data_IF_928485713753
#
_entry.id   IF_928485713753
#
_cell.length_a   1.000
_cell.length_b   1.000
_cell.length_c   1.000
_cell.angle_alpha   90.00
_cell.angle_beta   90.00
_cell.angle_gamma   90.00
#
_symmetry.space_group_name_H-M   'P 1'
#
loop_
_entity.id
_entity.type
_entity.pdbx_description
1 polymer ?
#
# COMPACT_ATOMS: atom_id res chain seq x y z
N UNK A 1 20.92 6.54 -6.31
CA UNK A 1 19.80 5.54 -6.72
C UNK A 1 18.65 6.38 -7.92
N UNK A 2 17.92 7.32 -6.99
CA UNK A 2 17.13 8.27 -7.20
C UNK A 2 17.38 8.79 -8.18
N UNK A 3 18.68 9.49 -8.36
CA UNK A 3 19.02 10.76 -9.64
C UNK A 3 19.37 10.30 -10.90
N UNK A 4 19.48 8.80 -11.22
CA UNK A 4 19.33 8.02 -12.12
C UNK A 4 17.99 7.37 -12.73
N UNK A 5 17.11 7.25 -12.16
CA UNK A 5 15.53 6.79 -12.51
C UNK A 5 14.81 7.97 -12.77
N UNK A 6 15.15 9.67 -12.64
CA UNK A 6 14.27 10.80 -13.04
C UNK A 6 14.41 10.62 -14.88
N UNK A 7 15.75 9.93 -15.59
CA UNK A 7 15.85 10.07 -16.90
C UNK A 7 14.62 8.83 -17.27
N UNK A 8 14.00 7.89 -17.08
CA UNK A 8 13.22 6.76 -17.41
C UNK A 8 12.31 7.33 -17.27
N UNK A 9 11.78 7.89 -16.41
CA UNK A 9 10.60 8.41 -16.39
C UNK A 9 9.98 9.97 -17.12
N UNK A 10 10.88 10.75 -17.72
CA UNK A 10 11.10 11.82 -18.48
C UNK A 10 10.01 11.07 -19.90
N UNK A 11 10.68 9.97 -20.34
CA UNK A 11 9.94 9.52 -21.81
C UNK A 11 8.50 9.27 -21.51
N UNK A 12 8.11 8.16 -20.44
CA UNK A 12 6.48 7.72 -20.34
C UNK A 12 5.77 9.01 -20.09
N UNK A 13 6.37 9.58 -19.37
CA UNK A 13 5.54 11.11 -18.60
C UNK A 13 5.35 11.68 -20.21
N UNK A 14 6.06 12.02 -21.02
CA UNK A 14 6.17 12.78 -22.18
C UNK A 14 5.15 11.94 -23.34
N UNK A 15 5.00 10.75 -23.00
CA UNK A 15 3.74 10.39 -23.67
C UNK A 15 2.24 10.30 -23.24
N UNK A 16 2.32 9.68 -21.80
CA UNK A 16 0.95 10.04 -21.00
C UNK A 16 0.35 11.03 -21.08
N UNK A 17 1.33 12.13 -21.50
CA UNK A 17 0.55 13.74 -21.76
C UNK A 17 0.30 14.75 -23.27
N UNK A 18 0.38 13.45 -24.23
CA UNK A 18 -0.57 14.09 -25.50
C UNK A 18 -1.59 14.24 -25.34
N UNK A 19 -2.32 15.73 -25.15
CA UNK A 19 -3.23 16.34 -25.72
C UNK A 19 -3.97 15.72 -26.49
N UNK A 20 -5.29 15.59 -26.26
CA UNK A 20 -6.41 14.77 -27.23
C UNK A 20 -6.63 16.23 -28.01
N UNK A 21 -6.09 16.27 -29.28
CA UNK A 21 -6.34 17.41 -30.13
C UNK A 21 -7.65 17.26 -30.46
N UNK A 22 -8.62 16.22 -30.36
CA UNK A 22 -9.97 15.59 -30.63
C UNK A 22 -10.71 16.39 -29.39
N UNK A 23 -10.65 16.45 -28.48
CA UNK A 23 -11.34 17.13 -27.36
C UNK A 23 -11.77 18.29 -27.00
N UNK A 24 -10.47 19.15 -27.68
CA UNK A 24 -10.37 20.82 -27.34
C UNK A 24 -11.24 21.41 -27.79
N UNK A 25 -11.93 21.06 -29.21
CA UNK A 25 -12.94 21.52 -30.16
C UNK A 25 -14.63 20.94 -30.03
N UNK A 26 -14.40 19.78 -29.43
CA UNK A 26 -16.05 19.85 -28.76
C UNK A 26 -16.41 20.18 -27.18
N UNK A 27 -15.45 20.68 -26.12
CA UNK A 27 -15.78 21.08 -25.29
C UNK A 27 -14.93 21.72 -24.70
N UNK A 28 -14.85 23.29 -25.63
CA UNK A 28 -14.27 24.38 -25.09
C UNK A 28 -14.22 24.89 -23.59
N UNK A 29 -14.98 24.85 -22.87
CA UNK A 29 -15.83 24.98 -21.36
C UNK A 29 -14.63 24.18 -20.50
N UNK A 30 -15.35 23.24 -21.14
CA UNK A 30 -14.40 21.87 -19.62
C UNK A 30 -12.64 21.67 -19.81
N UNK A 31 -11.89 22.32 -21.37
CA UNK A 31 -10.94 22.24 -21.47
C UNK A 31 -10.35 23.40 -20.73
N UNK A 32 -11.06 24.74 -20.83
CA UNK A 32 -10.25 25.82 -20.04
C UNK A 32 -10.37 25.34 -18.78
N UNK A 33 -11.63 24.94 -18.24
CA UNK A 33 -11.40 24.65 -16.38
C UNK A 33 -10.45 23.28 -16.18
N UNK A 34 -10.22 22.37 -17.15
CA UNK A 34 -8.90 21.15 -16.78
C UNK A 34 -7.91 21.98 -16.89
N UNK A 35 -7.82 23.55 -17.72
CA UNK A 35 -6.41 23.95 -17.41
C UNK A 35 -5.86 24.21 -15.84
N UNK A 36 -6.74 24.57 -15.23
CA UNK A 36 -6.04 24.50 -13.46
C UNK A 36 -5.74 23.64 -13.28
N UNK A 37 -5.61 22.02 -13.60
CA UNK A 37 -5.29 21.38 -13.26
C UNK A 37 -4.13 20.41 -13.84
N UNK A 38 -3.28 21.26 -15.03
CA UNK A 38 -2.22 21.30 -15.72
C UNK A 38 -0.89 21.74 -14.82
N UNK A 39 -0.33 20.82 -14.37
CA UNK A 39 0.94 21.25 -13.28
C UNK A 39 2.05 21.31 -14.43
N UNK A 40 2.36 22.66 -14.65
CA UNK A 40 3.61 22.69 -15.30
C UNK A 40 4.87 21.80 -14.74
N UNK A 41 5.98 21.44 -16.12
CA UNK A 41 7.22 20.99 -15.44
C UNK A 41 7.84 21.39 -14.65
N UNK A 42 8.08 22.73 -14.09
CA UNK A 42 8.83 23.65 -13.35
C UNK A 42 8.50 22.59 -12.02
N UNK A 43 6.50 22.93 -11.57
CA UNK A 43 6.56 22.92 -10.68
C UNK A 43 6.43 21.17 -10.44
N UNK A 44 6.19 20.38 -11.36
CA UNK A 44 6.53 18.68 -10.97
C UNK A 44 8.16 18.65 -10.68
N UNK A 45 8.98 19.61 -10.91
CA UNK A 45 10.08 19.12 -10.54
C UNK A 45 10.37 19.52 -8.97
N UNK A 46 9.72 20.60 -8.75
CA UNK A 46 9.21 21.26 -7.38
C UNK A 46 8.96 20.37 -6.48
N UNK A 47 7.75 19.50 -7.01
CA UNK A 47 7.29 18.53 -5.77
C UNK A 47 7.78 17.18 -5.78
N UNK A 48 8.51 16.83 -6.50
CA UNK A 48 9.53 15.51 -6.59
C UNK A 48 10.83 16.20 -5.48
N UNK A 49 11.35 17.79 -5.61
CA UNK A 49 12.67 17.58 -4.52
C UNK A 49 12.07 18.20 -3.51
N UNK A 50 10.41 18.25 -3.08
CA UNK A 50 10.17 18.43 -1.69
C UNK A 50 9.37 17.00 -1.37
N UNK A 51 9.02 15.88 -2.24
CA UNK A 51 8.58 14.79 -1.69
C UNK A 51 9.93 14.11 -1.43
N UNK A 52 10.96 14.38 -2.23
CA UNK A 52 12.19 13.56 -1.89
C UNK A 52 12.87 14.27 -0.21
N UNK A 53 12.51 15.30 0.02
CA UNK A 53 13.10 15.75 1.10
C UNK A 53 12.19 15.52 2.57
N UNK A 54 10.55 14.83 2.11
CA UNK A 54 10.35 14.80 3.22
C UNK A 54 10.59 13.37 2.98
N UNK A 55 10.95 12.39 2.77
CA UNK A 55 10.85 11.46 2.46
C UNK A 55 12.24 10.87 3.26
N UNK A 56 13.79 11.79 2.68
CA UNK A 56 14.76 12.01 3.69
C UNK A 56 14.52 11.72 5.44
N UNK A 57 13.55 13.27 5.32
CA UNK A 57 12.69 13.68 6.98
C UNK A 57 12.03 12.08 7.85
N UNK A 58 11.93 11.27 6.94
CA UNK A 58 10.96 10.33 7.64
C UNK A 58 11.78 8.90 7.68
N UNK A 59 12.85 9.10 6.97
CA UNK A 59 13.70 8.02 7.50
C UNK A 59 14.68 7.89 8.19
N UNK A 60 14.93 9.04 8.59
CA UNK A 60 16.10 9.64 10.19
C UNK A 60 15.20 9.47 11.25
N UNK A 61 15.36 8.83 11.82
CA UNK A 61 15.14 9.06 13.31
C UNK A 61 14.91 10.24 14.08
N UNK A 62 15.75 10.96 14.27
CA UNK A 62 15.47 12.19 14.83
C UNK A 62 14.33 12.98 14.37
N UNK A 63 14.23 13.08 13.06
CA UNK A 63 13.20 13.78 12.19
C UNK A 63 11.68 13.12 11.88
N UNK A 64 11.86 11.78 12.18
CA UNK A 64 10.31 10.91 11.71
C UNK A 64 9.62 11.13 12.33
N UNK A 65 9.17 11.92 13.74
CA UNK A 65 8.15 12.57 14.67
C UNK A 65 7.44 13.41 13.47
N UNK A 66 8.26 13.86 12.64
CA UNK A 66 7.49 15.49 12.34
C UNK A 66 7.30 15.29 10.80
N UNK A 67 7.95 14.15 10.40
CA UNK A 67 7.96 13.78 9.41
C UNK A 67 6.15 13.45 8.76
N UNK A 68 5.62 14.01 7.42
CA UNK A 68 4.67 13.31 6.95
C UNK A 68 4.02 12.36 6.29
N UNK A 69 5.45 11.82 5.48
CA UNK A 69 6.00 10.80 4.62
C UNK A 69 6.86 9.71 5.62
N UNK A 70 6.04 8.95 6.59
CA UNK A 70 6.77 8.20 7.36
C UNK A 70 7.55 7.09 7.38
N UNK A 71 7.70 6.68 6.30
CA UNK A 71 8.85 5.75 5.70
C UNK A 71 9.09 4.29 6.47
N UNK A 72 7.90 3.76 7.13
CA UNK A 72 7.52 2.55 7.68
C UNK A 72 8.87 1.32 6.95
N UNK A 73 8.96 0.65 7.90
CA UNK A 73 9.58 -0.19 8.26
C UNK A 73 9.23 -1.34 7.22
N UNK A 74 9.61 -1.87 6.47
CA UNK A 74 8.72 -3.55 6.34
C UNK A 74 9.14 -4.90 6.63
N UNK A 75 10.32 -4.86 7.35
CA UNK A 75 11.37 -5.51 7.42
C UNK A 75 11.17 -6.86 5.95
N UNK A 76 11.07 -6.53 4.91
CA UNK A 76 11.20 -6.68 3.51
C UNK A 76 12.62 -6.54 3.34
N UNK A 77 13.73 -7.28 3.17
CA UNK A 77 15.55 -6.93 2.63
C UNK A 77 15.55 -7.61 1.62
N UNK A 78 14.80 -8.98 0.71
CA UNK A 78 15.21 -9.59 0.08
C UNK A 78 14.24 -9.16 -1.24
N UNK A 79 14.36 -9.34 -2.94
CA UNK A 79 13.02 -9.74 -3.47
C UNK A 79 12.99 -10.93 -4.10
N UNK A 80 11.95 -10.94 -4.95
CA UNK A 80 12.34 -12.67 -5.66
C UNK A 80 13.14 -12.92 -6.55
N UNK A 81 13.89 -14.16 -6.73
CA UNK A 81 14.38 -14.26 -7.53
C UNK A 81 14.30 -14.75 -8.87
N UNK A 82 13.02 -15.32 -8.85
CA UNK A 82 12.42 -16.35 -9.76
C UNK A 82 12.52 -18.08 -9.54
N UNK A 83 13.09 -18.29 -8.64
CA UNK A 83 14.14 -19.53 -8.58
C UNK A 83 12.92 -20.23 -7.21
N UNK A 84 11.52 -19.07 -6.50
CA UNK A 84 10.93 -19.70 -5.94
C UNK A 84 9.67 -20.87 -6.22
N UNK A 85 9.66 -21.65 -5.28
CA UNK A 85 9.05 -22.92 -5.79
C UNK A 85 7.66 -23.14 -4.81
N UNK A 86 7.24 -23.77 -4.88
CA UNK A 86 5.95 -24.67 -4.14
C UNK A 86 4.58 -23.68 -3.87
N UNK A 87 3.75 -23.99 -2.88
CA UNK A 87 2.34 -23.39 -2.33
C UNK A 87 2.47 -22.41 -1.65
N UNK A 88 1.38 -21.26 -1.69
CA UNK A 88 1.47 -20.33 -0.89
C UNK A 88 0.34 -19.70 -0.85
N UNK A 89 -0.12 -19.35 0.31
CA UNK A 89 -1.47 -18.85 0.48
C UNK A 89 -1.03 -16.99 0.70
N UNK A 90 -2.35 -16.06 0.09
CA UNK A 90 -1.98 -14.70 -0.02
C UNK A 90 -3.50 -14.45 1.01
N UNK A 91 -3.00 -13.74 1.77
CA UNK A 91 -4.89 -12.84 2.50
C UNK A 91 -4.67 -11.70 2.44
N UNK A 92 -5.65 -11.51 1.61
CA UNK A 92 -5.27 -9.93 1.28
C UNK A 92 -7.02 -8.90 1.98
N UNK A 93 -6.74 -8.05 2.91
CA UNK A 93 -7.46 -7.35 3.49
C UNK A 93 -7.84 -6.28 3.37
N UNK A 94 -8.24 -5.51 2.34
CA UNK A 94 -8.20 -4.11 2.39
C UNK A 94 -9.34 -2.96 2.28
N UNK A 95 -10.30 -3.73 2.62
CA UNK A 95 -11.70 -2.86 2.87
C UNK A 95 -13.20 -3.94 3.62
N UNK A 96 -14.01 -3.31 2.25
CA UNK A 96 -15.69 -4.48 2.45
C UNK A 96 -15.06 -5.76 1.96
N UNK A 97 -14.07 -5.83 1.23
CA UNK A 97 -14.12 -7.26 0.60
C UNK A 97 -12.41 -7.81 1.39
N UNK A 98 -12.52 -9.12 1.57
CA UNK A 98 -11.40 -9.34 1.58
C UNK A 98 -10.84 -10.98 0.33
N UNK A 99 -9.40 -11.24 0.06
CA UNK A 99 -9.13 -12.36 -1.06
C UNK A 99 -8.46 -13.18 -0.35
N UNK A 100 -8.90 -14.55 -0.57
CA UNK A 100 -7.89 -15.52 -0.17
C UNK A 100 -7.37 -15.93 -1.33
N UNK A 101 -6.37 -16.25 -1.48
CA UNK A 101 -5.03 -16.22 -2.71
C UNK A 101 -4.41 -17.58 -2.74
N UNK A 102 -4.54 -18.67 -3.15
CA UNK A 102 -3.70 -20.06 -3.48
C UNK A 102 -2.78 -19.41 -4.79
N UNK A 103 -1.49 -19.87 -4.43
CA UNK A 103 -0.38 -19.42 -5.27
C UNK A 103 0.41 -20.78 -5.68
N UNK A 104 0.65 -21.75 -6.50
CA UNK A 104 1.89 -22.73 -6.91
C UNK A 104 2.54 -22.00 -7.88
N UNK A 105 3.91 -21.82 -7.17
CA UNK A 105 5.12 -21.37 -8.07
C UNK A 105 5.82 -22.30 -8.89
N UNK A 106 5.76 -22.39 -9.83
CA UNK A 106 6.68 -23.77 -11.12
C UNK A 106 7.93 -23.02 -11.44
N UNK A 107 8.33 -23.68 -11.95
CA UNK A 107 9.72 -23.27 -12.76
C UNK A 107 9.73 -22.32 -13.53
N UNK A 108 10.72 -21.52 -13.65
CA UNK A 108 10.71 -19.81 -14.25
C UNK A 108 10.30 -19.12 -13.37
N UNK A 109 8.69 -18.50 -14.33
CA UNK A 109 8.03 -17.30 -14.03
C UNK A 109 6.79 -17.90 -13.98
N UNK A 110 6.67 -19.47 -14.66
CA UNK A 110 5.01 -19.86 -14.11
C UNK A 110 4.41 -20.24 -12.93
N UNK A 111 3.00 -19.38 -12.91
CA UNK A 111 2.41 -20.00 -11.53
C UNK A 111 0.71 -20.15 -11.72
N UNK A 112 0.34 -20.94 -11.10
CA UNK A 112 -0.94 -21.21 -11.09
C UNK A 112 -1.66 -20.64 -9.91
N UNK A 113 -2.98 -19.92 -9.84
CA UNK A 113 -3.61 -19.73 -8.79
C UNK A 113 -4.84 -19.81 -8.92
N UNK A 114 -5.61 -19.59 -7.63
CA UNK A 114 -6.84 -19.93 -7.17
C UNK A 114 -7.21 -18.65 -6.67
N UNK A 115 -8.21 -17.99 -6.94
CA UNK A 115 -8.75 -16.74 -5.86
C UNK A 115 -10.51 -16.80 -5.44
N UNK A 116 -10.32 -16.85 -4.25
CA UNK A 116 -12.00 -16.55 -3.65
C UNK A 116 -11.87 -14.92 -3.13
N UNK A 117 -13.02 -14.27 -3.17
CA UNK A 117 -13.25 -13.05 -2.86
C UNK A 117 -14.56 -13.41 -1.67
N UNK A 118 -14.03 -12.79 -0.48
CA UNK A 118 -15.60 -12.62 0.95
C UNK A 118 -15.82 -11.16 1.13
N UNK A 119 -17.00 -11.23 1.36
CA UNK A 119 -17.50 -9.76 1.90
C UNK A 119 -17.69 -9.93 3.42
N UNK A 120 -17.40 -8.77 4.10
CA UNK A 120 -16.69 -8.32 5.67
C UNK A 120 -18.03 -7.85 5.37
N UNK A 121 -19.26 -8.40 6.03
CA UNK A 121 -20.46 -7.57 6.68
C UNK A 121 -19.99 -6.36 7.53
N UNK A 122 -20.85 -5.26 7.77
CA UNK A 122 -20.99 -3.71 8.34
C UNK A 122 -20.91 -4.17 9.64
N UNK A 123 -21.39 -5.15 10.61
CA UNK A 123 -21.23 -5.84 11.94
C UNK A 123 -20.01 -6.47 12.22
N UNK A 124 -19.30 -7.28 11.06
CA UNK A 124 -18.05 -7.79 11.59
C UNK A 124 -16.82 -6.19 11.62
N UNK A 125 -17.34 -5.43 10.74
CA UNK A 125 -16.52 -4.48 10.50
C UNK A 125 -16.57 -3.50 12.02
N UNK A 126 -17.17 -3.46 12.76
CA UNK A 126 -17.57 -2.77 13.96
C UNK A 126 -18.01 -3.82 15.24
N UNK A 127 -17.83 -4.72 15.42
CA UNK A 127 -18.15 -5.91 16.18
C UNK A 127 -16.49 -5.92 16.79
N UNK A 128 -16.92 -6.60 17.69
CA UNK A 128 -15.48 -7.43 18.48
C UNK A 128 -14.65 -7.94 17.44
N UNK A 129 -13.43 -7.16 17.37
CA UNK A 129 -12.19 -8.08 16.26
C UNK A 129 -12.02 -9.51 16.30
N UNK A 130 -12.22 -10.16 17.40
CA UNK A 130 -11.91 -11.59 17.70
C UNK A 130 -13.17 -12.13 16.41
N UNK A 131 -13.97 -12.20 16.19
CA UNK A 131 -15.28 -12.02 15.34
C UNK A 131 -14.64 -11.53 13.84
N UNK A 132 -13.81 -10.87 13.79
CA UNK A 132 -13.32 -10.48 12.32
C UNK A 132 -12.25 -11.62 12.17
N UNK A 133 -11.80 -11.93 12.93
CA UNK A 133 -10.46 -13.08 13.40
C UNK A 133 -10.96 -14.33 12.60
N UNK A 134 -11.86 -14.63 13.83
CA UNK A 134 -12.76 -15.74 13.45
C UNK A 134 -13.22 -15.96 12.10
N UNK A 135 -14.27 -14.99 11.50
CA UNK A 135 -14.73 -15.58 10.34
C UNK A 135 -13.28 -15.12 9.36
N UNK A 136 -12.43 -14.78 9.32
CA UNK A 136 -11.49 -14.51 8.36
C UNK A 136 -10.76 -15.72 8.51
N UNK A 137 -10.36 -16.56 9.10
CA UNK A 137 -9.95 -17.34 9.79
C UNK A 137 -10.87 -19.19 9.22
N UNK A 138 -12.30 -19.01 9.34
CA UNK A 138 -13.25 -19.49 8.93
C UNK A 138 -13.44 -19.70 7.54
N UNK A 139 -13.12 -18.51 6.84
CA UNK A 139 -13.49 -18.53 5.02
C UNK A 139 -12.19 -19.32 4.86
N UNK A 140 -10.77 -18.94 5.08
CA UNK A 140 -9.53 -19.26 5.29
C UNK A 140 -9.32 -21.08 4.83
N UNK A 141 -10.32 -21.52 6.11
CA UNK A 141 -10.58 -23.09 6.23
C UNK A 141 -11.59 -23.59 5.15
N UNK A 142 -12.78 -23.04 4.86
CA UNK A 142 -13.25 -23.17 3.79
C UNK A 142 -12.10 -23.68 2.16
N UNK A 143 -11.71 -22.09 1.86
CA UNK A 143 -10.93 -21.97 0.63
C UNK A 143 -9.91 -23.33 0.59
N UNK A 144 -9.44 -23.68 1.88
CA UNK A 144 -8.08 -24.59 1.91
C UNK A 144 -9.02 -25.74 1.90
N UNK A 145 -10.12 -26.19 2.18
CA UNK A 145 -10.94 -27.61 2.05
C UNK A 145 -10.85 -27.89 0.74
N UNK A 146 -11.71 -26.27 0.34
CA UNK A 146 -12.03 -26.57 -1.39
C UNK A 146 -10.57 -26.59 -2.08
N UNK A 147 -9.85 -26.20 -1.86
CA UNK A 147 -8.64 -26.55 -3.12
C UNK A 147 -7.49 -27.99 -1.78
N UNK A 148 -8.29 -28.69 -0.99
CA UNK A 148 -7.06 -30.00 -0.75
C UNK A 148 -6.10 -29.75 0.31
N UNK A 149 -5.97 -28.64 0.42
CA UNK A 149 -4.97 -28.35 1.43
C UNK A 149 -4.85 -28.01 2.60
N UNK A 150 -5.65 -28.23 3.24
CA UNK A 150 -5.87 -28.00 5.00
C UNK A 150 -5.52 -29.13 5.62
N UNK A 151 -4.53 -30.19 5.11
CA UNK A 151 -4.03 -31.14 5.91
C UNK A 151 -2.28 -30.74 5.34
N UNK A 152 -1.97 -30.06 4.92
CA UNK A 152 -0.67 -29.51 4.54
C UNK A 152 0.17 -28.01 5.04
N UNK A 153 0.68 -28.21 5.81
CA UNK A 153 1.06 -27.00 5.73
C UNK A 153 1.85 -26.14 5.28
N UNK A 154 0.89 -24.62 5.19
CA UNK A 154 1.08 -23.73 3.82
C UNK A 154 1.42 -22.89 4.82
N UNK A 155 2.57 -21.89 4.15
CA UNK A 155 3.22 -20.20 4.53
C UNK A 155 1.79 -19.46 3.99
N UNK A 156 1.49 -18.51 5.08
CA UNK A 156 0.38 -17.47 4.13
C UNK A 156 1.35 -16.15 4.56
N UNK A 157 1.39 -15.07 3.30
CA UNK A 157 1.38 -13.52 3.83
C UNK A 157 0.19 -13.33 3.73
N UNK A 158 -0.11 -12.19 4.78
CA UNK A 158 -1.00 -10.93 5.44
C UNK A 158 -0.69 -9.61 4.80
N UNK A 159 -1.54 -9.48 3.55
CA UNK A 159 -1.91 -7.88 2.49
C UNK A 159 -2.59 -7.32 3.31
N UNK A 160 -2.19 -6.56 4.58
CA UNK A 160 -2.95 -5.80 5.51
C UNK A 160 -2.93 -4.54 5.01
N UNK A 161 -4.08 -3.47 4.63
CA UNK A 161 -3.89 -2.87 4.00
C UNK A 161 -4.70 -0.91 5.01
N UNK A 162 -3.77 -1.20 6.09
CA UNK A 162 -4.38 -0.38 7.29
C UNK A 162 -3.38 0.09 8.12
N UNK A 163 -2.78 1.22 9.18
CA UNK A 163 -1.93 1.87 9.28
C UNK A 163 -1.22 0.73 10.61
N UNK A 164 -0.30 -0.29 10.11
CA UNK A 164 0.46 -0.84 10.82
C UNK A 164 1.94 -0.31 11.59
N UNK A 165 2.16 -0.52 12.90
CA UNK A 165 3.40 -0.19 13.04
C UNK A 165 4.11 -1.87 12.75
N UNK A 166 4.80 -1.99 12.05
CA UNK A 166 5.54 -3.65 11.86
C UNK A 166 6.83 -3.23 12.72
N UNK A 167 6.89 -4.11 13.36
CA UNK A 167 8.25 -4.77 14.19
C UNK A 167 8.56 -6.06 14.07
N UNK A 168 8.41 -6.71 12.83
CA UNK A 168 9.23 -7.43 12.59
C UNK A 168 8.48 -8.40 11.16
N UNK A 169 8.87 -8.71 10.52
CA UNK A 169 8.41 -9.73 9.06
C UNK A 169 6.74 -10.27 9.30
N UNK A 170 6.80 -10.61 10.61
CA UNK A 170 5.19 -11.51 10.75
C UNK A 170 4.96 -10.56 12.27
N UNK A 171 4.71 -9.75 12.40
CA UNK A 171 4.39 -9.16 13.43
C UNK A 171 4.31 -7.24 13.59
N UNK A 172 3.05 -7.35 13.59
CA UNK A 172 2.50 -5.93 13.00
C UNK A 172 1.27 -5.50 14.44
N UNK A 173 1.33 -4.10 14.63
CA UNK A 173 0.56 -3.41 15.70
C UNK A 173 -0.26 -2.34 15.04
N UNK A 174 -1.45 -2.83 14.80
CA UNK A 174 -2.65 -2.17 14.47
C UNK A 174 -2.46 -0.82 15.01
N UNK A 175 -2.17 0.74 14.58
CA UNK A 175 -2.43 1.61 15.57
C UNK A 175 -3.73 2.49 14.62
N UNK A 176 -3.99 2.24 14.01
CA UNK A 176 -5.48 2.85 13.85
C UNK A 176 -6.36 1.88 12.70
N UNK A 177 -8.19 1.97 12.75
CA UNK A 177 -8.60 1.17 11.81
C UNK A 177 -8.85 2.63 11.14
N UNK A 178 -9.09 2.50 9.64
CA UNK A 178 -9.65 2.92 8.29
C UNK A 178 -10.88 2.34 7.51
N UNK A 179 -11.48 3.14 6.48
CA UNK A 179 -11.99 2.28 5.65
C UNK A 179 -13.51 1.98 6.36
N UNK A 180 -14.17 2.39 7.20
CA UNK A 180 -15.27 1.90 8.02
C UNK A 180 -15.24 0.66 9.05
N UNK A 181 -13.58 0.14 9.24
CA UNK A 181 -13.17 -0.37 10.63
C UNK A 181 -13.57 0.14 11.64
N UNK A 182 -13.92 -0.53 12.54
CA UNK A 182 -14.03 0.07 14.03
C UNK A 182 -13.88 -1.18 15.10
N UNK A 183 -13.48 -2.13 15.04
CA UNK A 183 -13.47 -3.23 15.57
C UNK A 183 -12.88 -2.72 17.01
N UNK A 184 -13.65 -3.52 17.62
CA UNK A 184 -13.09 -2.87 19.38
C UNK A 184 -11.87 -4.03 19.65
N UNK A 185 -11.17 -3.83 20.91
CA UNK A 185 -9.81 -4.94 21.45
C UNK A 185 -8.48 -5.30 20.10
N UNK A 186 -8.56 -4.15 18.98
CA UNK A 186 -7.71 -4.96 18.26
C UNK A 186 -6.39 -3.74 17.91
N UNK A 187 -6.64 -2.03 18.16
CA UNK A 187 -5.86 -1.30 17.95
C UNK A 187 -5.02 -1.47 19.00
N UNK A 188 -3.76 -1.54 18.86
CA UNK A 188 -2.47 -1.79 19.74
C UNK A 188 -2.31 -2.98 20.16
N UNK A 189 -2.75 -3.89 19.10
CA UNK A 189 -2.24 -5.26 18.86
C UNK A 189 -2.01 -5.65 18.30
N UNK A 190 -0.77 -7.22 18.06
CA UNK A 190 -0.58 -7.79 16.89
C UNK A 190 -1.33 -8.46 15.94
N UNK A 191 -1.75 -7.89 14.70
CA UNK A 191 -2.70 -8.52 14.02
C UNK A 191 -2.58 -9.76 13.13
N UNK A 192 -1.13 -10.39 13.33
CA UNK A 192 -0.71 -11.29 12.94
C UNK A 192 -1.02 -12.78 13.91
N UNK A 193 -0.54 -12.11 15.25
CA UNK A 193 -1.27 -13.17 16.39
C UNK A 193 -2.74 -13.11 16.39
N UNK A 194 -3.27 -12.21 15.83
CA UNK A 194 -4.58 -12.44 16.24
C UNK A 194 -5.37 -13.36 15.28
N UNK A 195 -4.88 -13.16 13.94
CA UNK A 195 -5.10 -14.29 12.79
C UNK A 195 -4.69 -15.70 13.07
N UNK A 196 -3.49 -15.56 14.09
CA UNK A 196 -2.96 -17.08 13.99
C UNK A 196 -3.56 -17.89 15.20
N UNK A 197 -4.11 -16.90 16.09
CA UNK A 197 -4.75 -18.06 17.29
C UNK A 197 -5.88 -17.92 16.30
N UNK A 198 -6.67 -17.28 15.94
CA UNK A 198 -8.20 -17.40 15.03
C UNK A 198 -7.87 -19.09 14.75
N UNK A 199 -7.06 -18.89 13.48
CA UNK A 199 -6.86 -20.11 13.19
C UNK A 199 -6.07 -21.79 13.67
N UNK A 200 -5.66 -21.16 14.53
CA UNK A 200 -5.23 -22.35 15.89
C UNK A 200 -5.89 -22.98 16.69
N UNK A 201 -7.18 -22.05 17.05
CA UNK A 201 -7.93 -22.31 17.69
C UNK A 201 -9.44 -23.32 16.55
N UNK A 202 -9.20 -23.30 15.44
CA UNK A 202 -10.33 -24.60 14.45
C UNK A 202 -9.21 -25.56 14.52
N UNK A 203 -8.16 -25.19 14.35
CA UNK A 203 -7.64 -26.78 14.24
C UNK A 203 -7.54 -27.41 13.05
N UNK A 204 -8.46 -27.59 12.54
CA UNK A 204 -8.85 -27.91 10.81
C UNK A 204 -7.98 -27.30 9.38
N UNK A 205 -7.24 -26.71 10.23
CA UNK A 205 -6.19 -26.45 8.84
C UNK A 205 -4.79 -25.97 9.37
N UNK A 206 -3.69 -26.17 8.78
CA UNK A 206 -2.26 -26.06 9.12
C UNK A 206 -1.65 -24.99 8.52
N UNK A 207 -1.80 -23.84 8.63
CA UNK A 207 -1.46 -22.10 8.18
C UNK A 207 -1.03 -21.86 9.49
N UNK A 208 0.71 -21.35 8.34
CA UNK A 208 1.44 -20.77 9.44
C UNK A 208 1.36 -18.75 8.80
N UNK A 209 1.08 -17.88 9.62
CA UNK A 209 1.33 -16.34 9.20
C UNK A 209 2.97 -16.21 9.33
N UNK A 210 3.19 -16.20 7.71
CA UNK A 210 4.97 -15.63 7.83
C UNK A 210 5.25 -14.40 7.35
N UNK A 211 4.42 -13.73 7.27
CA UNK A 211 4.40 -12.14 6.68
C UNK A 211 3.63 -11.11 6.71
N UNK A 212 3.36 -10.00 7.25
CA UNK A 212 2.69 -9.37 7.22
C UNK A 212 2.99 -8.47 6.25
N UNK A 213 2.39 -7.98 5.27
CA UNK A 213 2.64 -6.60 4.09
C UNK A 213 1.53 -5.55 4.04
N UNK A 214 2.09 -4.33 3.96
CA UNK A 214 1.32 -3.09 3.03
C UNK A 214 1.11 -3.55 1.20
N UNK A 215 -0.22 -3.37 1.41
CA UNK A 215 -0.46 -3.78 -0.40
C UNK A 215 0.60 -2.99 -1.70
N UNK A 216 1.17 -1.72 -1.13
CA UNK A 216 2.28 -1.32 -1.94
C UNK A 216 3.84 -2.34 -1.96
N UNK A 217 4.08 -3.17 -1.09
CA UNK A 217 5.51 -4.22 -0.82
C UNK A 217 4.85 -5.45 -1.36
N UNK A 218 3.76 -5.55 -1.29
CA UNK A 218 3.18 -6.81 -1.91
C UNK A 218 3.26 -6.42 -3.78
N UNK A 219 2.98 -5.26 -4.31
CA UNK A 219 3.10 -5.26 -5.13
C UNK A 219 3.92 -5.07 -6.24
N UNK A 220 4.99 -4.60 -5.29
CA UNK A 220 6.65 -4.58 -5.75
C UNK A 220 7.31 -5.75 -6.22
N UNK A 221 7.06 -6.93 -4.53
CA UNK A 221 7.36 -7.99 -4.03
C UNK A 221 7.31 -8.99 -5.93
N UNK A 222 5.71 -8.39 -6.14
CA UNK A 222 5.42 -9.28 -7.16
C UNK A 222 5.68 -8.82 -8.20
N UNK A 223 6.07 -7.64 -9.01
CA UNK A 223 6.48 -6.86 -9.78
C UNK A 223 8.42 -7.34 -10.20
N UNK A 224 8.79 -7.79 -9.20
CA UNK A 224 10.04 -7.93 -8.92
C UNK A 224 10.30 -9.45 -9.56
N UNK A 225 9.43 -10.51 -9.22
CA UNK A 225 9.90 -11.70 -9.49
C UNK A 225 9.88 -11.76 -11.54
N UNK A 226 9.05 -11.19 -12.19
CA UNK A 226 9.44 -10.83 -13.39
C UNK A 226 10.05 -9.62 -13.72
N UNK A 227 10.54 -8.82 -13.41
CA UNK A 227 11.43 -7.61 -13.71
C UNK A 227 12.24 -7.37 -12.20
N UNK A 228 13.51 -8.12 -12.74
CA UNK A 228 14.58 -7.74 -11.78
C UNK A 228 14.88 -6.74 -11.16
N UNK A 229 14.88 -5.33 -12.47
CA UNK A 229 14.94 -4.19 -11.81
C UNK A 229 14.00 -3.21 -11.40
N UNK A 230 12.68 -3.64 -10.78
CA UNK A 230 11.82 -3.18 -10.19
C UNK A 230 12.35 -3.02 -8.78
N UNK A 231 11.82 -1.59 -8.52
CA UNK A 231 12.71 -1.11 -7.26
C UNK A 231 11.19 0.00 -6.61
N UNK A 232 10.30 0.07 -6.97
CA UNK A 232 9.32 0.99 -6.80
C UNK A 232 7.76 0.16 -7.05
N UNK A 233 7.21 -0.10 -6.08
CA UNK A 233 5.23 -0.42 -5.81
C UNK A 233 4.80 0.79 -5.66
N UNK A 234 3.88 1.13 -6.46
CA UNK A 234 3.40 2.19 -6.51
C UNK A 234 1.65 1.45 -7.16
N UNK A 235 0.52 1.85 -5.93
CA UNK A 235 -1.02 2.01 -6.12
C UNK A 235 -1.16 3.05 -6.13
N UNK A 236 -2.35 3.44 -7.44
CA UNK A 236 -3.39 4.68 -7.96
C UNK A 236 -4.38 4.11 -7.75
N UNK A 237 -5.19 3.89 -6.79
CA UNK A 237 -6.64 3.51 -6.59
C UNK A 237 -7.73 4.04 -6.05
N UNK A 238 -7.98 3.62 -5.40
CA UNK A 238 -9.06 4.64 -3.76
C UNK A 238 -8.03 5.08 -3.14
N UNK A 239 -7.22 5.32 -2.74
CA UNK A 239 -6.40 5.79 -1.95
C UNK A 239 -4.56 5.66 -2.66
N UNK A 240 -4.13 6.35 -2.78
CA UNK A 240 -2.47 6.31 -2.90
C UNK A 240 -1.47 6.52 -1.79
N UNK A 241 -0.59 5.17 -2.31
CA UNK A 241 0.56 4.94 -1.70
C UNK A 241 1.81 4.29 -2.66
N UNK A 242 2.65 4.35 -1.95
CA UNK A 242 3.91 4.17 -3.01
C UNK A 242 5.00 3.40 -1.78
N UNK A 243 6.03 2.44 -2.50
CA UNK A 243 6.93 1.83 -1.62
C UNK A 243 8.51 1.55 -2.50
N UNK A 244 9.36 1.62 -2.18
CA UNK A 244 10.70 1.47 -2.43
C UNK A 244 11.85 0.86 -2.12
N UNK A 245 12.61 0.40 -2.10
CA UNK A 245 14.13 0.02 -1.98
C UNK A 245 14.83 0.74 -2.01
N UNK A 246 15.28 1.23 -0.23
CA UNK A 246 16.10 1.71 -0.01
C UNK A 246 17.72 1.40 0.68
N UNK A 247 18.73 1.28 0.57
CA UNK A 247 19.85 1.30 1.30
C UNK A 247 19.51 0.78 2.91
N UNK A 248 19.85 -0.06 3.58
CA UNK A 248 19.04 -0.35 5.00
C UNK A 248 20.41 0.40 6.19
N UNK A 249 21.46 1.33 5.69
CA UNK A 249 22.00 2.46 6.31
C UNK A 249 21.57 3.20 6.73
N UNK A 250 20.42 3.79 5.85
CA UNK A 250 19.40 5.06 5.83
C UNK A 250 18.23 5.13 6.56
N UNK A 251 18.07 3.94 6.81
CA UNK A 251 16.42 3.35 7.43
C UNK A 251 16.83 3.37 9.08
N UNK A 252 16.51 4.35 9.24
CA UNK A 252 17.39 4.59 10.94
C UNK A 252 16.35 4.28 11.91
N UNK A 253 15.03 3.99 11.22
CA UNK A 253 14.06 3.39 12.15
C UNK A 253 13.68 1.77 12.03
N UNK A 254 14.79 1.36 11.92
CA UNK A 254 14.99 -0.29 11.52
C UNK A 254 16.46 -0.34 12.93
N UNK A 255 16.32 -1.29 13.49
CA UNK A 255 16.70 -1.27 15.02
C UNK A 255 18.08 -1.68 14.47
N UNK A 256 18.47 -2.75 13.43
CA UNK A 256 20.04 -3.37 13.30
C UNK A 256 20.23 -2.42 11.67
N UNK A 257 19.72 -1.25 11.57
CA UNK A 257 20.30 -0.56 10.13
C UNK A 257 21.65 -0.04 9.85
N UNK A 258 22.73 -0.05 11.08
CA UNK A 258 23.42 -0.03 10.86
C UNK A 258 24.59 -1.65 10.86
N UNK A 259 24.06 -2.75 11.53
CA UNK A 259 24.73 -3.95 11.82
C UNK A 259 24.14 -4.95 10.35
N UNK A 260 23.12 -4.95 9.91
CA UNK A 260 22.50 -5.82 8.64
C UNK A 260 23.32 -5.73 8.05
N UNK A 261 23.43 -7.43 7.51
CA UNK A 261 24.15 -7.55 6.87
C UNK A 261 23.30 -7.50 4.72
N UNK A 262 21.98 -7.63 4.99
CA UNK A 262 21.19 -7.16 3.42
C UNK A 262 21.76 -5.52 3.42
N UNK A 263 21.88 -5.18 2.10
CA UNK A 263 22.20 -3.91 1.58
C UNK A 263 21.05 -3.22 1.61
N UNK A 264 19.60 -3.69 1.22
CA UNK A 264 18.42 -3.13 0.99
C UNK A 264 17.46 -3.53 2.04
N UNK A 265 16.61 -2.31 2.10
CA UNK A 265 14.94 -2.90 2.94
C UNK A 265 14.00 -2.05 1.86
N UNK A 266 12.86 -2.15 1.87
CA UNK A 266 11.64 -1.78 1.22
C UNK A 266 10.99 -1.30 2.12
N UNK A 267 10.65 0.43 1.83
CA UNK A 267 9.92 1.41 2.49
C UNK A 267 8.88 1.35 2.43
N UNK A 268 8.10 1.07 2.82
CA UNK A 268 6.73 1.82 3.08
C UNK A 268 6.47 3.51 3.65
N UNK A 269 6.01 3.95 1.84
CA UNK A 269 5.87 5.73 2.75
C UNK A 269 4.80 6.17 3.02
N UNK A 270 3.95 5.75 2.86
CA UNK A 270 2.68 6.40 3.47
C UNK A 270 2.26 7.82 2.82
N UNK A 271 3.04 7.65 1.64
CA UNK A 271 3.31 9.40 0.72
C UNK A 271 1.87 9.92 0.90
N UNK A 272 0.39 9.07 0.67
CA UNK A 272 -0.98 10.10 1.01
C UNK A 272 -0.64 11.29 1.42
N UNK A 273 0.15 11.29 2.95
CA UNK A 273 0.35 12.24 3.70
C UNK A 273 1.01 13.48 3.39
N UNK A 274 1.74 13.55 2.40
CA UNK A 274 2.30 14.46 1.62
C UNK A 274 1.97 15.80 1.40
N UNK A 275 2.50 16.87 1.54
CA UNK A 275 1.73 18.25 1.33
C UNK A 275 0.69 18.37 2.87
N UNK A 276 0.71 17.38 4.04
CA UNK A 276 -0.08 17.99 5.05
C UNK A 276 0.57 19.10 5.62
N UNK A 277 1.94 19.07 5.78
CA UNK A 277 2.56 20.58 6.12
C UNK A 277 2.23 21.93 5.26
N UNK A 278 1.26 21.85 4.10
CA UNK A 278 1.63 22.80 3.27
C UNK A 278 2.22 22.85 2.03
N UNK A 279 3.32 21.16 1.81
CA UNK A 279 3.99 21.53 1.00
C UNK A 279 3.64 21.50 -0.43
N UNK A 280 2.06 21.25 -0.23
CA UNK A 280 1.64 20.96 -1.78
C UNK A 280 1.05 22.26 -2.17
N UNK A 281 0.43 23.13 -0.90
CA UNK A 281 -0.32 24.56 -1.36
C UNK A 281 -0.05 25.05 -2.67
N UNK A 282 0.94 25.54 -3.46
CA UNK A 282 1.75 26.33 -4.46
C UNK A 282 0.68 25.70 -5.73
N UNK A 283 -0.11 24.52 -5.69
CA UNK A 283 -0.77 23.84 -6.84
C UNK A 283 -1.79 23.16 -6.18
N UNK A 284 -2.26 23.70 -5.39
CA UNK A 284 -3.72 23.28 -4.83
C UNK A 284 -4.66 23.87 -5.30
N UNK A 285 -5.73 23.68 -6.44
CA UNK A 285 -6.73 24.49 -6.37
C UNK A 285 -7.99 24.81 -4.94
N UNK A 286 -8.88 25.85 -5.89
CA UNK A 286 -10.08 25.93 -5.11
C UNK A 286 -10.70 24.79 -4.96
N UNK A 287 -10.49 24.10 -6.03
CA UNK A 287 -11.55 22.97 -5.88
C UNK A 287 -10.83 21.67 -5.02
N UNK A 288 -9.87 21.41 -5.02
CA UNK A 288 -8.74 20.50 -4.51
C UNK A 288 -9.25 20.90 -2.87
N UNK A 289 -9.32 22.19 -2.31
CA UNK A 289 -9.57 22.83 -0.70
C UNK A 289 -11.02 22.84 -0.41
N UNK A 290 -12.04 23.04 -1.31
CA UNK A 290 -12.88 22.74 -1.43
C UNK A 290 -13.36 21.38 -1.24
N UNK A 291 -12.65 20.05 -1.48
CA UNK A 291 -12.68 18.74 -1.42
C UNK A 291 -12.28 18.19 0.17
N UNK A 292 -11.16 18.66 0.13
CA UNK A 292 -10.62 18.71 2.32
C UNK A 292 -11.31 19.20 2.63
N UNK A 293 -12.10 20.03 2.25
CA UNK A 293 -12.75 20.85 3.83
C UNK A 293 -14.38 20.23 4.19
N UNK A 294 -14.48 19.05 2.72
CA UNK A 294 -15.73 18.24 2.72
C UNK A 294 -15.61 16.98 3.10
N UNK A 295 -14.11 16.38 3.82
CA UNK A 295 -14.07 15.17 4.37
C UNK A 295 -14.21 15.41 5.35
N UNK A 296 -13.96 13.67 6.17
CA UNK A 296 -13.60 13.16 7.38
C UNK A 296 -12.66 13.83 7.94
N UNK A 297 -11.76 14.22 7.45
CA UNK A 297 -10.07 14.09 7.80
C UNK A 297 -9.64 15.45 7.40
N UNK A 298 -10.10 16.71 7.27
CA UNK A 298 -9.45 18.36 6.50
C UNK A 298 -8.58 17.97 7.03
N UNK A 299 -7.36 18.84 5.92
CA UNK A 299 -5.80 19.30 6.19
C UNK A 299 -5.11 17.44 6.58
N UNK A 300 -5.54 16.57 6.05
CA UNK A 300 -5.11 15.58 5.91
C UNK A 300 -4.74 14.84 4.72
N UNK A 301 -3.95 13.38 3.97
CA UNK A 301 -3.86 12.63 3.40
C UNK A 301 -3.97 13.37 2.08
N UNK A 302 -3.76 14.90 2.21
CA UNK A 302 -3.36 15.86 1.01
C UNK A 302 -2.54 15.20 -0.27
N UNK A 303 -2.00 14.76 -0.53
CA UNK A 303 -1.42 14.16 -2.00
C UNK A 303 -2.18 13.17 -2.24
N UNK A 304 -2.95 12.19 -1.48
CA UNK A 304 -3.83 10.82 -1.77
C UNK A 304 -5.28 11.92 -2.12
N UNK A 305 -5.60 12.82 -1.69
CA UNK A 305 -7.20 14.02 -1.93
C UNK A 305 -6.51 14.53 -3.17
N UNK A 306 -5.54 14.89 -3.79
CA UNK A 306 -5.58 15.22 -4.84
C UNK A 306 -5.17 14.62 -6.27
N UNK A 307 -4.31 13.13 -5.59
CA UNK A 307 -4.69 12.03 -6.85
C UNK A 307 -5.02 10.62 -7.10
N UNK A 308 -5.42 10.36 -6.07
CA UNK A 308 -6.41 9.45 -5.88
C UNK A 308 -7.97 9.17 -6.38
N UNK A 309 -8.44 8.00 -6.72
CA UNK A 309 -9.72 7.49 -7.56
C UNK A 309 -10.57 7.96 -6.72
N UNK A 310 -10.75 7.66 -5.65
CA UNK A 310 -11.88 8.01 -4.14
C UNK A 310 -12.12 9.86 -4.34
N UNK A 311 -11.24 10.91 -5.16
CA UNK A 311 -11.56 12.11 -5.13
C UNK A 311 -11.59 12.60 -6.35
N UNK A 312 -11.63 11.92 -7.58
CA UNK A 312 -12.00 12.09 -8.83
C UNK A 312 -13.25 12.62 -8.99
N UNK A 313 -14.22 11.71 -8.65
CA UNK A 313 -15.21 12.23 -8.58
C UNK A 313 -16.16 13.31 -8.38
N UNK A 314 -15.59 13.84 -7.09
CA UNK A 314 -16.01 14.75 -6.51
C UNK A 314 -15.49 16.19 -6.86
N UNK A 315 -14.72 16.02 -7.07
CA UNK A 315 -13.93 17.31 -8.41
C UNK A 315 -14.27 17.45 -9.20
N UNK A 316 -14.62 16.86 -9.98
CA UNK A 316 -15.76 16.36 -11.53
C UNK A 316 -16.76 17.49 -10.66
N UNK A 317 -17.62 16.67 -9.97
CA UNK A 317 -18.86 17.35 -9.69
C UNK A 317 -18.92 18.35 -8.87
N UNK A 318 -18.06 19.28 -8.49
CA UNK A 318 -17.74 20.47 -8.25
C UNK A 318 -18.05 21.33 -9.55
N UNK A 319 -17.88 20.95 -10.73
CA UNK A 319 -17.79 21.78 -11.87
C UNK A 319 -19.45 21.84 -12.27
#
# INVERSE_FOLDING_TARGET
MIRQSTYLCRSYVEKLFRPAKRLTSRFPEAFNICKDFRIPKEKMVEIVSRLIKDIELGLAKATNPEAKVKCFISYVQDLPTGEERGKYLGLDLGGTNFRCLLINLKEGLEFESKVKRYVISHTMMQGPGRNLFHFIAECLAEFCKEHEIDKTQIPLGFTFSFPVQQVGINKGILTTWTKGFQCDDVVGKDVVELLQKAIDRRGDIRVKVVAILNDTTGTLVSCARAHKDCRIGLIVGTGVNACYMEKTTNAEMFEDYKTSKKPFMVINTELGAFGDDGALDFIRTSYDKAIDLNTVNPEKQTFEKCTSGMFLGPIIGLY
#
